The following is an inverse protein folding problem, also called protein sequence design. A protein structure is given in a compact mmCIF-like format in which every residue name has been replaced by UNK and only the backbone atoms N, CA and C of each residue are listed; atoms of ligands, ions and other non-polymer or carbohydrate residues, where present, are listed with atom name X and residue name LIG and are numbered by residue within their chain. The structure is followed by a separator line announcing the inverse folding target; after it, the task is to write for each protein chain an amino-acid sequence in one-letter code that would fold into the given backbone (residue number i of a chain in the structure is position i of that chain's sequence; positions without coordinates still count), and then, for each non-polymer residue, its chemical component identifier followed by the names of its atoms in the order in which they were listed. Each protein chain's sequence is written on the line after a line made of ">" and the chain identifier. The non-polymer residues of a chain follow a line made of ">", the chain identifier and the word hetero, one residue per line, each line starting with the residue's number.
data_IF_365416729022
#
_entry.id   IF_365416729022
#
_cell.length_a   1.000
_cell.length_b   1.000
_cell.length_c   1.000
_cell.angle_alpha   90.00
_cell.angle_beta   90.00
_cell.angle_gamma   90.00
#
_symmetry.space_group_name_H-M   'P 1'
#
loop_
_entity.id
_entity.type
_entity.pdbx_description
1 polymer ?
#
# COMPACT_ATOMS: atom_id res chain seq x y z
N UNK A 1 17.47 17.84 -8.26
CA UNK A 1 16.85 16.77 -8.57
C UNK A 1 15.14 16.61 -8.00
N UNK A 2 14.34 16.50 -8.75
CA UNK A 2 13.31 16.65 -8.44
C UNK A 2 13.02 14.84 -8.23
N UNK A 3 12.76 14.44 -6.83
CA UNK A 3 11.74 12.79 -6.82
C UNK A 3 10.18 13.32 -7.91
N UNK A 4 10.42 12.22 -8.20
CA UNK A 4 8.58 12.02 -8.96
C UNK A 4 7.92 11.98 -7.98
N UNK A 5 7.13 12.61 -7.34
CA UNK A 5 6.17 13.01 -6.52
C UNK A 5 4.93 11.57 -7.06
N UNK A 6 5.15 10.00 -7.30
CA UNK A 6 4.00 9.33 -7.38
C UNK A 6 2.96 10.23 -6.42
N UNK A 7 2.06 10.71 -6.68
CA UNK A 7 1.29 11.52 -5.65
C UNK A 7 0.33 10.15 -4.85
N UNK A 8 0.67 10.08 -3.85
CA UNK A 8 -0.19 8.57 -3.32
C UNK A 8 -1.76 8.57 -3.95
N UNK A 9 -2.12 9.49 -4.77
CA UNK A 9 -3.46 9.39 -5.14
C UNK A 9 -3.46 8.67 -6.46
N UNK A 10 -2.38 9.01 -7.13
CA UNK A 10 -2.36 8.01 -8.48
C UNK A 10 -2.08 6.25 -8.46
N UNK A 11 -2.37 5.90 -6.92
CA UNK A 11 -2.46 4.58 -6.50
C UNK A 11 -3.45 4.04 -6.25
N UNK A 12 -4.63 4.66 -6.66
CA UNK A 12 -5.87 4.35 -6.80
C UNK A 12 -6.42 3.69 -7.69
N UNK A 13 -7.00 2.46 -7.88
CA UNK A 13 -7.04 1.90 -9.02
C UNK A 13 -6.04 0.92 -9.23
N UNK A 14 -5.05 1.32 -8.79
CA UNK A 14 -3.66 0.24 -9.45
C UNK A 14 -3.83 -1.03 -8.86
N UNK A 15 -3.04 -1.82 -9.50
CA UNK A 15 -2.88 -3.71 -9.22
C UNK A 15 -1.67 -3.49 -8.27
N UNK A 16 -1.87 -3.89 -7.16
CA UNK A 16 -0.17 -3.47 -6.01
C UNK A 16 -0.23 -5.25 -5.38
N UNK A 17 1.12 -5.22 -4.73
CA UNK A 17 1.54 -6.26 -4.00
C UNK A 17 2.23 -5.66 -2.88
N UNK A 18 1.83 -6.50 -2.00
CA UNK A 18 2.86 -5.78 -0.41
C UNK A 18 3.09 -6.99 0.22
N UNK A 19 4.29 -6.76 0.98
CA UNK A 19 4.17 -7.88 2.53
C UNK A 19 3.45 -7.07 3.93
N UNK A 20 2.65 -7.07 4.26
CA UNK A 20 2.63 -6.77 5.65
C UNK A 20 2.80 -7.71 6.72
N UNK A 21 3.93 -6.48 7.65
CA UNK A 21 4.32 -7.30 8.68
C UNK A 21 3.70 -6.74 10.39
N UNK A 22 3.08 -8.37 10.60
CA UNK A 22 2.69 -7.74 12.01
C UNK A 22 3.16 -7.95 12.94
N UNK A 23 3.90 -7.03 14.21
CA UNK A 23 4.74 -6.98 15.31
C UNK A 23 3.61 -8.19 16.55
N UNK A 24 3.57 -9.15 17.13
CA UNK A 24 2.93 -9.06 18.24
C UNK A 24 3.92 -9.49 19.08
N UNK A 25 3.60 -9.00 20.39
CA UNK A 25 5.27 -9.70 21.47
C UNK A 25 6.02 -9.77 20.91
N UNK A 26 6.95 -10.71 20.73
CA UNK A 26 8.62 -10.56 20.38
C UNK A 26 8.98 -11.66 19.05
N UNK A 27 7.59 -11.76 18.43
CA UNK A 27 6.92 -12.17 16.94
C UNK A 27 6.68 -11.62 16.24
N UNK A 28 7.38 -12.21 14.83
CA UNK A 28 6.71 -11.00 13.93
C UNK A 28 6.03 -12.05 12.85
N UNK A 29 4.92 -11.64 12.00
CA UNK A 29 3.86 -12.60 11.26
C UNK A 29 3.88 -11.68 10.63
N UNK A 30 4.18 -12.52 9.05
CA UNK A 30 4.20 -11.52 7.57
C UNK A 30 3.36 -12.25 6.84
N UNK A 31 2.50 -11.39 6.13
CA UNK A 31 1.47 -11.50 5.05
C UNK A 31 1.81 -11.17 3.62
N UNK A 32 1.48 -12.02 3.07
CA UNK A 32 1.66 -11.31 1.31
C UNK A 32 0.32 -10.99 0.90
N UNK A 33 0.52 -9.90 0.41
CA UNK A 33 -1.52 -9.27 0.16
C UNK A 33 -0.95 -8.75 -1.64
N UNK A 34 -2.32 -9.06 -2.44
CA UNK A 34 -2.15 -8.37 -3.62
C UNK A 34 -3.91 -8.09 -3.91
N UNK A 35 -3.76 -6.93 -5.07
CA UNK A 35 -5.02 -6.44 -4.94
C UNK A 35 -5.26 -5.03 -5.40
N UNK A 36 -6.50 -4.68 -6.01
CA UNK A 36 -6.78 -3.31 -6.55
C UNK A 36 -6.59 -2.20 -4.95
N UNK A 37 -6.12 -1.53 -5.44
CA UNK A 37 -6.48 0.07 -4.24
C UNK A 37 -7.81 0.26 -4.51
N UNK A 38 -8.39 0.36 -3.70
CA UNK A 38 -9.83 0.80 -3.51
C UNK A 38 -10.19 1.86 -3.02
N UNK A 39 -9.25 1.86 -2.02
CA UNK A 39 -9.58 3.16 -0.88
C UNK A 39 -8.33 3.84 -0.58
N UNK A 40 -8.01 5.23 -0.31
CA UNK A 40 -7.00 5.95 0.26
C UNK A 40 -7.04 6.86 1.26
N UNK A 41 -6.79 6.60 2.01
CA UNK A 41 -7.27 7.84 3.86
C UNK A 41 -5.90 8.43 3.85
N UNK A 42 -5.82 9.75 3.46
CA UNK A 42 -4.80 10.21 4.02
C UNK A 42 -5.19 11.62 5.30
N UNK A 43 -4.69 11.26 6.28
CA UNK A 43 -4.70 11.98 7.75
C UNK A 43 -3.97 13.71 7.70
N UNK A 44 -4.93 14.35 8.28
CA UNK A 44 -4.16 15.50 8.67
C UNK A 44 -2.91 15.52 9.20
N UNK A 45 -2.87 14.84 9.90
CA UNK A 45 -1.45 14.10 10.21
C UNK A 45 -0.53 14.29 9.10
N UNK A 46 -0.64 13.74 8.02
CA UNK A 46 0.37 13.33 7.32
C UNK A 46 0.61 11.81 6.90
N UNK A 47 0.06 11.14 8.01
CA UNK A 47 -0.24 9.72 7.44
C UNK A 47 -1.26 8.96 6.48
N UNK A 48 -0.89 7.94 5.92
CA UNK A 48 -1.72 8.02 4.93
C UNK A 48 -1.76 6.11 4.91
N UNK A 49 -3.39 5.47 4.50
CA UNK A 49 -3.86 3.81 4.52
C UNK A 49 -4.40 3.94 3.52
N UNK A 50 -3.82 2.71 3.07
CA UNK A 50 -4.63 2.03 1.53
C UNK A 50 -5.67 0.45 2.02
N UNK A 51 -6.72 0.88 1.54
CA UNK A 51 -7.56 -0.92 1.11
C UNK A 51 -7.26 -1.19 -0.16
N UNK A 52 -6.69 -2.58 -0.27
CA UNK A 52 -7.29 -2.94 -1.17
C UNK A 52 -8.23 -4.20 -1.12
N UNK A 53 -9.34 -4.11 -2.72
CA UNK A 53 -10.63 -4.78 -2.59
C UNK A 53 -11.71 -4.53 -1.55
N UNK A 54 -11.48 -3.65 -1.53
CA UNK A 54 -12.50 -3.17 -0.06
C UNK A 54 -12.63 -3.61 1.07
N UNK A 55 -11.11 -4.04 1.25
CA UNK A 55 -10.83 -4.95 2.75
C UNK A 55 -10.46 -3.68 3.60
N UNK A 56 -9.52 -4.22 4.70
CA UNK A 56 -8.75 -3.86 5.98
C UNK A 56 -8.10 -2.71 5.06
N UNK A 57 -7.60 -1.60 6.30
CA UNK A 57 -6.99 -0.85 5.93
C UNK A 57 -5.51 -0.64 6.45
N UNK A 58 -4.49 -0.69 5.92
CA UNK A 58 -2.74 -0.67 5.86
C UNK A 58 -1.90 0.62 5.45
N UNK A 59 -1.67 1.24 6.67
CA UNK A 59 -0.66 1.99 6.52
C UNK A 59 0.80 1.81 5.80
N UNK A 60 0.74 2.89 4.93
CA UNK A 60 1.61 2.85 3.84
C UNK A 60 3.38 2.85 4.33
N UNK A 61 3.44 3.60 5.57
CA UNK A 61 4.60 3.23 6.59
C UNK A 61 5.04 1.66 6.70
N UNK A 62 4.16 0.93 6.99
CA UNK A 62 4.10 -0.24 7.35
C UNK A 62 4.51 -1.49 6.35
N UNK A 63 3.93 -1.41 5.23
CA UNK A 63 4.24 -1.82 4.29
C UNK A 63 5.32 -1.56 3.65
N UNK A 64 6.15 -3.52 3.50
CA UNK A 64 7.79 -4.20 3.05
C UNK A 64 6.90 -4.57 1.98
N UNK A 65 8.00 -4.18 0.65
CA UNK A 65 8.30 -4.92 -0.78
C UNK A 65 7.25 -4.40 -1.55
N UNK A 66 6.85 -3.15 -1.51
CA UNK A 66 5.45 -2.91 -2.00
C UNK A 66 5.80 -2.80 -3.96
N UNK A 67 5.21 -3.10 -4.14
CA UNK A 67 5.15 -2.86 -6.01
C UNK A 67 3.88 -2.44 -6.59
N UNK A 68 3.53 -1.47 -7.54
CA UNK A 68 2.80 -1.75 -8.20
C UNK A 68 3.39 -2.62 -9.78
N UNK A 69 2.05 -3.29 -9.73
CA UNK A 69 1.82 -4.25 -10.83
C UNK A 69 1.35 -3.89 -12.20
N UNK A 70 2.14 -3.28 -12.54
CA UNK A 70 1.86 -2.45 -14.18
C UNK A 70 0.95 -3.24 -14.66
N UNK A 71 0.16 -2.80 -15.32
CA UNK A 71 -0.52 -3.72 -17.14
C UNK A 71 0.53 -3.55 -17.83
N UNK A 72 1.00 -4.46 -18.34
CA UNK A 72 1.52 -4.40 -19.57
C UNK A 72 0.70 -4.19 -20.40
N UNK A 73 1.21 -2.71 -20.68
CA UNK A 73 0.68 -1.62 -21.90
C UNK A 73 1.08 -1.81 -23.13
N UNK A 74 0.29 -3.12 -23.67
CA UNK A 74 0.30 -3.56 -25.17
C UNK A 74 0.28 -2.03 -25.93
#
# INVERSE_FOLDING_TARGET
>A
MAVAHTNVLDLLGKQVSFLYILKHESKEYSFDYSGVITHIVVSLSGSVKIAIDDGDFYSLEELREFTIDSEKTD
#
